data_IF_977038978170
#
_entry.id   IF_977038978170
#
_cell.length_a   1.000
_cell.length_b   1.000
_cell.length_c   1.000
_cell.angle_alpha   90.00
_cell.angle_beta   90.00
_cell.angle_gamma   90.00
#
_symmetry.space_group_name_H-M   'P 1'
#
loop_
_entity.id
_entity.type
_entity.pdbx_description
1 polymer ?
#
# COMPACT_ATOMS: atom_id res chain seq x y z
N UNK A 1 -72.67 36.82 -6.74
CA UNK A 1 -73.02 34.92 -6.76
C UNK A 1 -71.79 34.93 -7.56
N UNK A 2 -71.14 33.75 -6.50
CA UNK A 2 -70.33 32.52 -6.78
C UNK A 2 -68.63 33.19 -7.29
N UNK A 3 -67.87 32.72 -6.61
CA UNK A 3 -67.23 31.25 -6.04
C UNK A 3 -66.15 31.31 -7.40
N UNK A 4 -65.01 31.84 -6.90
CA UNK A 4 -63.53 30.57 -6.80
C UNK A 4 -62.23 31.23 -6.07
N UNK A 5 -61.47 31.21 -4.46
CA UNK A 5 -60.44 31.45 -4.00
C UNK A 5 -59.44 30.36 -4.53
N UNK A 6 -58.55 31.09 -5.24
CA UNK A 6 -56.94 30.03 -5.41
C UNK A 6 -55.84 30.93 -4.32
N UNK A 7 -56.34 30.38 -2.91
CA UNK A 7 -54.28 30.82 -2.47
C UNK A 7 -53.66 29.79 -2.83
N UNK A 8 -52.42 30.03 -3.66
CA UNK A 8 -51.23 29.08 -3.45
C UNK A 8 -50.47 29.02 -2.22
N UNK A 9 -50.94 27.84 -1.70
CA UNK A 9 -50.20 27.64 -0.76
C UNK A 9 -48.65 27.41 -1.24
N UNK A 10 -48.07 28.14 -0.97
CA UNK A 10 -46.58 28.05 -0.92
C UNK A 10 -46.05 27.17 0.34
N UNK A 11 -45.68 25.70 0.31
CA UNK A 11 -44.94 24.98 0.91
C UNK A 11 -43.79 25.71 0.82
N UNK A 12 -42.96 26.29 2.19
CA UNK A 12 -41.95 26.55 2.84
C UNK A 12 -41.40 25.14 2.95
N UNK A 13 -40.11 24.24 1.96
CA UNK A 13 -39.86 23.44 2.23
C UNK A 13 -38.64 24.37 3.38
N UNK A 14 -38.73 22.70 4.11
CA UNK A 14 -38.08 22.88 5.42
C UNK A 14 -36.47 22.85 4.86
N UNK A 15 -35.94 23.86 5.49
CA UNK A 15 -34.56 24.18 5.43
C UNK A 15 -34.21 23.11 6.56
N UNK A 16 -33.53 22.02 5.51
CA UNK A 16 -32.10 21.03 6.37
C UNK A 16 -31.95 21.79 7.10
N UNK A 17 -31.44 21.56 8.64
CA UNK A 17 -30.50 22.21 9.21
C UNK A 17 -29.02 21.69 8.64
N UNK A 18 -27.97 22.82 8.39
CA UNK A 18 -26.45 22.80 8.05
C UNK A 18 -26.08 21.86 9.08
N UNK A 19 -25.32 20.77 8.62
CA UNK A 19 -25.17 20.02 9.66
C UNK A 19 -23.53 21.29 11.20
N UNK A 20 -23.94 21.16 12.11
CA UNK A 20 -22.92 21.57 12.87
C UNK A 20 -21.60 21.36 12.96
N UNK A 21 -20.96 21.89 12.14
CA UNK A 21 -19.58 21.88 12.06
C UNK A 21 -18.56 21.63 13.62
N UNK A 22 -18.75 20.84 13.94
CA UNK A 22 -17.57 20.81 14.94
C UNK A 22 -15.77 20.38 14.13
N UNK A 23 -15.47 21.99 14.69
CA UNK A 23 -14.44 21.97 14.45
C UNK A 23 -13.45 21.11 15.28
N UNK A 24 -13.36 20.15 14.84
CA UNK A 24 -12.01 18.95 15.94
C UNK A 24 -11.01 19.86 15.34
N UNK A 25 -9.74 19.86 16.35
CA UNK A 25 -8.49 20.56 16.48
C UNK A 25 -7.91 19.42 14.48
N UNK A 26 -7.74 20.21 14.02
CA UNK A 26 -7.23 19.60 12.65
C UNK A 26 -5.61 19.24 13.32
N UNK A 27 -5.37 17.48 13.90
CA UNK A 27 -4.04 17.39 13.71
C UNK A 27 -3.59 17.36 12.49
N UNK A 28 -1.96 17.86 12.48
CA UNK A 28 -0.81 17.95 11.18
C UNK A 28 -0.60 16.79 11.06
N UNK A 29 -0.71 16.79 9.95
CA UNK A 29 -0.56 15.34 8.82
C UNK A 29 1.18 14.59 9.13
N UNK A 30 1.28 13.38 9.35
CA UNK A 30 3.16 13.23 8.97
C UNK A 30 3.55 13.22 7.98
N UNK A 31 4.84 13.57 8.13
CA UNK A 31 5.90 13.62 6.80
C UNK A 31 6.44 12.32 6.96
N UNK A 32 6.59 11.72 5.76
CA UNK A 32 7.51 10.80 5.63
C UNK A 32 8.75 10.84 4.29
N UNK A 33 9.63 11.12 4.61
CA UNK A 33 10.59 11.33 4.03
C UNK A 33 10.79 10.46 2.34
N UNK A 34 10.83 8.94 2.74
CA UNK A 34 10.76 8.11 2.15
C UNK A 34 10.07 6.83 2.43
N UNK A 35 9.22 6.11 1.70
CA UNK A 35 8.61 4.81 1.82
C UNK A 35 9.10 3.98 0.85
N UNK A 36 9.68 2.72 1.66
CA UNK A 36 10.12 1.54 0.94
C UNK A 36 9.73 0.75 1.25
N UNK A 37 9.48 -0.07 -0.16
CA UNK A 37 8.31 -1.03 -0.72
C UNK A 37 9.33 -2.45 -0.67
N UNK A 38 9.53 -3.77 0.31
CA UNK A 38 10.74 -4.84 -0.27
C UNK A 38 9.17 -5.34 -0.44
N UNK A 39 9.42 -6.29 -2.13
CA UNK A 39 8.57 -7.05 -2.60
C UNK A 39 9.23 -8.77 -2.68
N UNK A 40 8.71 -9.41 -2.65
CA UNK A 40 9.27 -10.78 -2.67
C UNK A 40 8.42 -11.49 -2.96
N UNK A 41 8.84 -12.53 -4.17
CA UNK A 41 8.34 -13.49 -4.71
C UNK A 41 8.86 -14.75 -5.25
N UNK A 42 8.31 -15.87 -5.26
CA UNK A 42 8.69 -17.19 -6.00
C UNK A 42 8.58 -17.04 -7.52
N UNK A 43 7.73 -15.78 -8.19
CA UNK A 43 7.48 -16.00 -9.65
C UNK A 43 8.69 -14.56 -9.74
N UNK A 44 9.30 -14.76 -10.90
CA UNK A 44 10.08 -13.27 -10.95
C UNK A 44 9.16 -12.66 -12.03
N UNK A 45 8.59 -13.18 -12.74
CA UNK A 45 7.60 -12.26 -14.21
C UNK A 45 6.55 -11.55 -13.17
N UNK A 46 5.81 -12.41 -12.54
CA UNK A 46 5.25 -11.94 -11.28
C UNK A 46 5.42 -10.81 -10.47
N UNK A 47 6.20 -10.48 -10.22
CA UNK A 47 7.30 -9.13 -9.29
C UNK A 47 7.67 -8.47 -10.31
N UNK A 48 7.58 -8.88 -11.57
CA UNK A 48 8.40 -7.66 -12.29
C UNK A 48 7.19 -6.98 -12.69
N UNK A 49 6.13 -7.33 -12.94
CA UNK A 49 4.82 -6.84 -13.48
C UNK A 49 4.18 -6.22 -12.08
N UNK A 50 4.51 -6.54 -11.27
CA UNK A 50 3.46 -5.56 -9.87
C UNK A 50 4.68 -4.50 -9.31
N UNK A 51 6.03 -4.60 -9.88
CA UNK A 51 7.03 -3.21 -9.63
C UNK A 51 6.32 -2.55 -10.54
N UNK A 52 6.09 -2.46 -11.97
CA UNK A 52 5.56 -2.07 -12.84
C UNK A 52 4.60 -0.93 -12.66
N UNK A 53 3.39 -2.03 -12.59
CA UNK A 53 2.17 -1.78 -11.51
C UNK A 53 2.29 -0.50 -10.33
N UNK A 54 3.24 -0.76 -9.02
CA UNK A 54 3.36 0.19 -8.30
C UNK A 54 4.24 1.60 -8.15
N UNK A 55 5.34 1.46 -9.67
CA UNK A 55 5.89 2.57 -10.12
C UNK A 55 4.97 3.35 -11.02
N UNK A 56 3.99 2.46 -11.77
CA UNK A 56 2.95 3.71 -12.48
C UNK A 56 1.68 3.99 -11.52
N UNK A 57 1.68 3.63 -10.80
CA UNK A 57 0.87 3.97 -9.27
C UNK A 57 1.38 5.31 -9.04
N UNK A 58 2.96 4.91 -8.06
CA UNK A 58 3.58 6.18 -8.01
C UNK A 58 3.14 7.45 -8.62
N UNK A 59 3.78 7.03 -9.74
CA UNK A 59 3.86 8.22 -11.17
C UNK A 59 2.49 8.94 -11.30
N UNK A 60 1.53 8.39 -10.98
CA UNK A 60 0.16 8.76 -11.51
C UNK A 60 -0.48 9.93 -10.54
N UNK A 61 0.06 9.26 -8.97
CA UNK A 61 -0.11 9.98 -7.87
C UNK A 61 1.02 11.85 -7.75
N UNK A 62 1.99 12.06 -8.84
CA UNK A 62 3.32 12.50 -9.35
C UNK A 62 3.79 12.48 -7.87
N UNK A 63 4.12 11.07 -7.53
CA UNK A 63 5.41 10.90 -6.49
C UNK A 63 6.83 10.67 -7.10
N UNK A 64 8.08 11.01 -6.58
CA UNK A 64 8.95 10.45 -7.30
C UNK A 64 9.49 9.27 -6.98
N UNK A 65 9.26 8.08 -8.16
CA UNK A 65 9.27 7.02 -7.80
C UNK A 65 11.01 5.91 -8.59
N UNK A 66 11.38 5.21 -7.27
CA UNK A 66 12.77 4.22 -7.80
C UNK A 66 12.60 2.74 -7.99
N UNK A 67 12.80 2.34 -8.84
CA UNK A 67 12.94 0.68 -8.44
C UNK A 67 14.09 0.42 -9.21
N UNK A 68 14.51 -0.87 -7.95
CA UNK A 68 15.24 -1.99 -8.65
C UNK A 68 15.23 -3.15 -8.13
N UNK A 69 16.12 -4.13 -8.51
CA UNK A 69 15.80 -5.78 -8.32
C UNK A 69 17.29 -6.04 -8.23
N UNK A 70 17.21 -6.73 -7.22
CA UNK A 70 18.64 -8.01 -7.12
C UNK A 70 18.53 -8.83 -8.29
N UNK A 71 19.87 -8.50 -8.46
CA UNK A 71 20.28 -9.69 -9.54
C UNK A 71 20.34 -10.71 -9.25
N UNK A 72 20.44 -11.25 -8.19
CA UNK A 72 20.36 -13.16 -8.13
C UNK A 72 19.49 -13.11 -6.60
N UNK A 73 18.32 -14.29 -7.04
CA UNK A 73 17.45 -14.41 -6.28
C UNK A 73 18.28 -15.44 -5.20
N UNK A 74 17.81 -15.37 -3.91
CA UNK A 74 18.23 -16.66 -2.92
C UNK A 74 17.52 -17.38 -2.70
N UNK A 75 18.67 -18.30 -2.82
CA UNK A 75 17.85 -19.79 -3.21
C UNK A 75 18.43 -20.56 -1.77
N UNK A 76 17.32 -21.39 -1.10
CA UNK A 76 17.20 -22.53 -0.57
C UNK A 76 17.63 -23.51 -0.46
N UNK A 77 18.41 -24.77 -0.32
CA UNK A 77 18.44 -25.59 -0.53
C UNK A 77 18.12 -26.77 0.55
N UNK A 78 16.93 -27.97 0.36
CA UNK A 78 16.88 -28.88 1.34
C UNK A 78 16.96 -30.31 0.18
N UNK A 79 17.99 -31.41 1.04
CA UNK A 79 18.14 -32.36 0.70
C UNK A 79 18.02 -33.49 1.63
N UNK A 80 16.40 -33.87 1.28
CA UNK A 80 15.58 -35.26 1.89
C UNK A 80 16.05 -36.51 1.73
N UNK A 81 15.58 -37.65 2.46
CA UNK A 81 15.31 -38.66 1.90
C UNK A 81 14.04 -39.23 1.27
N UNK A 82 14.63 -39.87 -0.27
CA UNK A 82 13.62 -40.47 -1.09
C UNK A 82 12.51 -41.18 -0.54
N UNK A 83 12.87 -41.86 0.16
CA UNK A 83 12.49 -43.06 0.92
C UNK A 83 11.53 -42.58 2.18
N UNK A 84 10.78 -43.19 2.90
CA UNK A 84 10.42 -42.72 4.51
C UNK A 84 11.38 -43.66 5.12
N UNK A 85 11.95 -44.75 5.14
CA UNK A 85 12.57 -45.70 5.86
C UNK A 85 14.10 -46.05 5.22
N UNK A 86 14.75 -46.18 6.14
CA UNK A 86 16.14 -46.58 5.23
C UNK A 86 17.49 -46.34 4.56
N UNK A 87 16.75 -46.32 3.23
CA UNK A 87 17.69 -45.68 2.10
C UNK A 87 18.10 -44.58 1.81
N UNK A 88 19.04 -44.57 2.69
CA UNK A 88 20.14 -43.02 2.54
C UNK A 88 20.54 -42.64 1.72
N UNK A 89 20.82 -43.83 0.87
CA UNK A 89 21.80 -43.49 -0.83
C UNK A 89 21.23 -42.59 -1.58
N UNK A 90 19.37 -42.47 -1.40
CA UNK A 90 18.52 -42.12 -2.64
C UNK A 90 18.08 -41.10 -1.77
N UNK A 91 18.77 -39.37 -2.29
CA UNK A 91 17.85 -38.48 -1.63
C UNK A 91 16.97 -37.61 -3.09
N UNK A 92 16.66 -36.82 -2.47
CA UNK A 92 15.78 -35.66 -3.06
C UNK A 92 15.94 -34.26 -2.68
N UNK A 93 16.48 -33.55 -3.52
CA UNK A 93 16.63 -32.29 -3.50
C UNK A 93 15.71 -31.19 -3.81
N UNK A 94 15.31 -30.22 -2.84
CA UNK A 94 14.31 -29.06 -2.87
C UNK A 94 15.20 -28.02 -3.17
N UNK A 95 14.69 -26.82 -3.36
CA UNK A 95 14.89 -25.73 -3.86
C UNK A 95 13.68 -24.49 -3.40
N UNK A 96 13.87 -23.85 -3.02
CA UNK A 96 13.06 -22.14 -3.09
C UNK A 96 13.85 -21.01 -3.05
N UNK A 97 13.61 -20.88 -4.38
CA UNK A 97 13.87 -19.21 -4.90
C UNK A 97 13.26 -18.34 -4.52
N UNK A 98 13.53 -17.48 -3.62
CA UNK A 98 12.49 -15.89 -3.53
C UNK A 98 13.91 -14.88 -4.08
N UNK A 99 12.96 -14.23 -5.15
CA UNK A 99 13.45 -12.98 -5.89
C UNK A 99 13.15 -11.79 -5.37
N UNK A 100 14.00 -10.48 -5.17
CA UNK A 100 13.96 -9.42 -5.13
C UNK A 100 13.55 -8.39 -5.47
N UNK A 101 12.53 -7.57 -5.40
CA UNK A 101 12.89 -6.00 -6.17
C UNK A 101 11.99 -5.01 -4.74
N UNK A 102 12.31 -3.90 -5.07
CA UNK A 102 12.41 -2.79 -4.40
C UNK A 102 11.50 -1.40 -4.99
N UNK A 103 10.81 -0.97 -4.78
CA UNK A 103 10.18 0.36 -4.95
C UNK A 103 10.29 1.10 -3.61
N UNK A 104 10.83 2.44 -3.87
CA UNK A 104 10.83 3.46 -3.25
C UNK A 104 10.10 4.75 -3.74
N UNK A 105 9.03 5.39 -2.45
CA UNK A 105 8.35 6.47 -2.96
C UNK A 105 9.05 7.99 -2.09
N UNK A 106 9.98 8.84 -2.56
CA UNK A 106 9.87 10.11 -1.51
C UNK A 106 9.06 11.24 -1.67
N UNK A 107 9.43 11.95 -0.90
CA UNK A 107 8.53 13.10 -0.26
C UNK A 107 7.15 12.88 -0.20
N UNK A 108 6.18 12.30 0.49
CA UNK A 108 4.86 12.01 0.77
C UNK A 108 4.45 12.63 2.20
N UNK A 109 2.96 12.96 2.08
CA UNK A 109 2.54 13.03 3.39
C UNK A 109 1.72 11.97 4.00
N UNK A 110 1.62 11.46 4.77
CA UNK A 110 0.85 10.26 5.56
C UNK A 110 -0.38 9.90 4.81
N UNK A 111 -1.11 11.05 4.65
CA UNK A 111 -2.46 10.87 4.41
C UNK A 111 -2.30 9.73 2.64
N UNK A 112 -1.65 10.95 2.21
CA UNK A 112 -1.18 10.01 0.93
C UNK A 112 -0.41 8.74 0.83
N UNK A 113 0.42 8.53 1.65
CA UNK A 113 1.09 6.93 1.95
C UNK A 113 0.26 6.57 2.39
N UNK A 114 -0.64 6.53 2.79
CA UNK A 114 -1.77 5.00 3.63
C UNK A 114 -2.87 5.29 2.29
N UNK A 115 -3.57 5.91 1.00
CA UNK A 115 -4.28 6.01 0.55
C UNK A 115 -3.50 4.95 -0.39
N UNK A 116 -1.68 5.39 -1.42
CA UNK A 116 -1.23 4.51 -1.86
C UNK A 116 -0.99 3.23 -1.54
N UNK A 117 -0.78 3.09 -0.42
CA UNK A 117 -1.00 1.64 0.42
C UNK A 117 -2.28 0.85 0.39
N UNK A 118 -2.67 1.63 0.29
CA UNK A 118 -4.01 0.87 0.32
C UNK A 118 -4.47 0.05 -0.74
N UNK A 119 -4.46 1.32 -1.78
CA UNK A 119 -4.31 0.75 -3.29
C UNK A 119 -3.49 -0.21 -3.68
N UNK A 120 -1.83 -0.24 -3.56
CA UNK A 120 -1.22 -1.70 -3.47
C UNK A 120 -1.53 -2.40 -3.16
N UNK A 121 -1.68 -2.37 -1.56
CA UNK A 121 -2.36 -3.65 -0.87
C UNK A 121 -3.73 -4.37 -1.65
N UNK A 122 -4.14 -3.69 -1.77
CA UNK A 122 -5.77 -4.20 -2.25
C UNK A 122 -5.23 -5.08 -3.49
N UNK A 123 -4.80 -4.77 -4.57
CA UNK A 123 -4.08 -5.51 -5.72
C UNK A 123 -2.95 -6.25 -5.71
N UNK A 124 -2.84 -6.69 -4.29
CA UNK A 124 -1.42 -7.62 -4.08
C UNK A 124 -1.52 -8.99 -4.38
N UNK A 125 -0.81 -9.76 -5.28
CA UNK A 125 -0.95 -11.16 -5.80
C UNK A 125 -0.61 -11.76 -4.88
N UNK A 126 -1.74 -13.31 -4.63
CA UNK A 126 -1.16 -13.98 -4.05
C UNK A 126 0.53 -14.59 -3.73
N UNK A 127 1.08 -14.47 -4.64
CA UNK A 127 2.40 -15.02 -4.74
C UNK A 127 3.70 -13.93 -3.92
N UNK A 128 2.66 -12.60 -3.94
CA UNK A 128 3.94 -11.51 -3.81
C UNK A 128 3.73 -11.30 -2.28
N UNK A 129 5.09 -11.34 -1.43
CA UNK A 129 4.81 -10.60 -0.24
C UNK A 129 5.43 -9.10 -0.28
N UNK A 130 4.82 -8.28 0.65
CA UNK A 130 5.09 -6.99 0.71
C UNK A 130 5.28 -6.56 2.04
N UNK A 131 6.70 -6.00 2.03
CA UNK A 131 7.08 -5.28 3.33
C UNK A 131 7.23 -3.62 3.20
N UNK A 132 5.97 -2.80 3.35
CA UNK A 132 6.24 -1.66 3.65
C UNK A 132 7.19 -0.77 4.83
N UNK A 133 8.17 -0.03 4.63
CA UNK A 133 8.85 0.69 5.71
C UNK A 133 8.96 1.99 5.30
N UNK A 134 8.36 2.65 6.32
CA UNK A 134 8.37 3.78 6.48
C UNK A 134 9.19 5.10 7.70
N UNK A 135 9.87 5.68 6.37
CA UNK A 135 11.17 6.70 7.33
C UNK A 135 10.39 8.19 7.70
N UNK A 136 9.09 8.30 8.95
CA UNK A 136 9.21 9.78 9.46
C UNK A 136 10.16 10.87 9.40
N UNK A 137 9.57 11.70 9.52
CA UNK A 137 10.29 13.14 9.67
C UNK A 137 9.59 13.94 10.64
N UNK A 138 10.39 13.97 11.56
CA UNK A 138 10.07 14.83 13.03
C UNK A 138 10.83 15.67 13.59
N UNK A 139 10.27 16.58 14.38
CA UNK A 139 11.24 17.46 14.60
C UNK A 139 12.01 17.14 15.65
N UNK A 140 12.87 17.81 16.36
CA UNK A 140 13.54 17.49 17.90
C UNK A 140 12.69 17.79 18.49
N UNK A 141 12.90 16.69 19.70
CA UNK A 141 11.61 16.65 20.79
C UNK A 141 12.06 17.50 21.80
N UNK A 142 11.05 18.42 22.36
CA UNK A 142 11.65 19.53 23.06
C UNK A 142 12.30 19.51 24.76
N UNK A 143 12.60 18.25 25.06
CA UNK A 143 13.55 18.26 25.83
C UNK A 143 15.21 18.41 25.43
N UNK A 144 14.96 17.93 24.51
CA UNK A 144 16.50 18.61 23.33
C UNK A 144 17.00 19.85 23.06
N UNK A 145 16.32 21.07 22.98
CA UNK A 145 16.14 21.52 22.74
C UNK A 145 16.81 22.59 23.83
#
# INVERSE_FOLDING_TARGET
MNQFILKSIIRKLSSVPKPIQIEQPKELDSLIKTLELELRSNEPAVLKSFCKFAVTAGNHFGLESKSWSLKKPVHERYTVLKSIHINKKHRVQYEKRTYFSFVQFNKLTGSTADTLLEYVERNLPESVALKATKVEVRELPDHLT
#
